data_IF_856349112778
#
_entry.id   IF_856349112778
#
_cell.length_a   1.000
_cell.length_b   1.000
_cell.length_c   1.000
_cell.angle_alpha   90.00
_cell.angle_beta   90.00
_cell.angle_gamma   90.00
#
_symmetry.space_group_name_H-M   'P 1'
#
loop_
_entity.id
_entity.type
_entity.pdbx_description
1 polymer ?
#
# COMPACT_ATOMS: atom_id res chain seq x y z
N UNK A 1 9.14 5.81 -17.92
CA UNK A 1 8.04 6.22 -17.75
C UNK A 1 7.49 6.66 -19.10
N UNK A 2 6.28 6.20 -19.26
CA UNK A 2 5.60 5.81 -20.94
C UNK A 2 5.09 7.38 -21.10
N UNK A 3 5.29 7.99 -21.85
CA UNK A 3 5.11 9.82 -22.94
C UNK A 3 3.20 9.53 -23.09
N UNK A 4 2.55 8.55 -22.62
CA UNK A 4 1.11 8.53 -22.83
C UNK A 4 0.37 8.63 -22.25
N UNK A 5 0.88 9.28 -20.93
CA UNK A 5 -0.82 9.92 -20.08
C UNK A 5 -1.15 11.03 -21.04
N UNK A 6 -2.71 11.26 -21.17
CA UNK A 6 -2.66 12.76 -21.39
C UNK A 6 -2.11 14.04 -20.31
N UNK A 7 -1.94 15.12 -20.51
CA UNK A 7 -2.10 16.49 -20.19
C UNK A 7 -3.22 16.57 -18.49
N UNK A 8 -3.21 16.24 -17.50
CA UNK A 8 -4.40 16.71 -16.73
C UNK A 8 -4.87 18.17 -17.34
N UNK A 9 -3.74 19.18 -17.63
CA UNK A 9 -4.44 20.69 -17.64
C UNK A 9 -5.06 20.88 -18.74
N UNK A 10 -5.26 19.65 -19.31
CA UNK A 10 -5.85 20.14 -20.24
C UNK A 10 -7.63 19.10 -20.44
N UNK A 11 -7.66 18.44 -19.74
CA UNK A 11 -8.84 17.90 -19.35
C UNK A 11 -10.28 18.42 -18.54
N UNK A 12 -11.08 17.93 -19.09
CA UNK A 12 -12.32 18.58 -18.75
C UNK A 12 -12.53 18.24 -17.09
N UNK A 13 -13.04 19.02 -16.40
CA UNK A 13 -13.68 18.34 -14.70
C UNK A 13 -13.95 16.64 -15.15
N UNK A 14 -15.11 16.58 -15.88
CA UNK A 14 -15.30 15.14 -15.75
C UNK A 14 -14.52 14.05 -16.30
N UNK A 15 -13.51 14.40 -17.27
CA UNK A 15 -12.33 13.38 -17.22
C UNK A 15 -11.19 12.93 -15.91
N UNK A 16 -10.99 14.37 -15.25
CA UNK A 16 -10.49 14.49 -13.96
C UNK A 16 -10.84 13.33 -12.90
N UNK A 17 -11.97 13.40 -13.16
CA UNK A 17 -12.68 12.74 -12.19
C UNK A 17 -13.02 11.52 -12.35
N UNK A 18 -13.19 11.04 -13.90
CA UNK A 18 -13.23 9.48 -14.32
C UNK A 18 -11.63 9.01 -13.83
N UNK A 19 -10.61 9.69 -14.13
CA UNK A 19 -9.31 9.82 -13.87
C UNK A 19 -8.40 9.12 -12.19
N UNK A 20 -9.37 10.58 -11.42
CA UNK A 20 -9.17 9.80 -10.23
C UNK A 20 -10.28 8.32 -9.39
N UNK A 21 -11.12 8.11 -10.04
CA UNK A 21 -11.83 7.08 -10.04
C UNK A 21 -11.18 6.16 -10.49
N UNK A 22 -10.26 5.58 -11.27
CA UNK A 22 -9.25 5.17 -12.18
C UNK A 22 -8.21 4.59 -11.06
N UNK A 23 -7.72 6.02 -10.52
CA UNK A 23 -6.92 5.40 -9.66
C UNK A 23 -7.39 4.92 -8.27
N UNK A 24 -8.81 5.31 -8.00
CA UNK A 24 -9.36 4.75 -6.68
C UNK A 24 -9.11 3.43 -6.77
N UNK A 25 -9.48 2.56 -7.93
CA UNK A 25 -9.64 1.35 -8.45
C UNK A 25 -8.49 0.41 -8.17
N UNK A 26 -7.16 1.39 -8.62
CA UNK A 26 -5.92 0.81 -8.78
C UNK A 26 -5.52 0.46 -6.96
N UNK A 27 -5.55 1.76 -6.64
CA UNK A 27 -5.21 1.74 -5.30
C UNK A 27 -5.50 0.16 -4.30
N UNK A 28 -7.02 0.05 -5.17
CA UNK A 28 -7.83 -0.96 -4.60
C UNK A 28 -7.43 -2.38 -4.78
N UNK A 29 -7.12 -2.60 -5.90
CA UNK A 29 -6.46 -3.88 -6.76
C UNK A 29 -4.75 -3.86 -5.68
N UNK A 30 -4.28 -2.92 -5.59
CA UNK A 30 -2.42 -2.62 -4.95
C UNK A 30 -2.54 -3.26 -3.73
N UNK A 31 -3.98 -2.55 -2.50
CA UNK A 31 -4.16 -3.18 -1.85
C UNK A 31 -4.34 -4.34 -1.47
N UNK A 32 -4.75 -4.76 -2.33
CA UNK A 32 -5.53 -6.47 -2.42
C UNK A 32 -4.27 -7.57 -2.60
N UNK A 33 -3.01 -7.00 -3.76
CA UNK A 33 -2.19 -7.56 -3.79
C UNK A 33 -1.28 -8.24 -2.72
N UNK A 34 -1.41 -6.29 -1.58
CA UNK A 34 -0.31 -6.57 -1.18
C UNK A 34 -0.63 -7.39 0.17
N UNK A 35 -2.24 -7.48 0.32
CA UNK A 35 -2.48 -8.35 1.51
C UNK A 35 -1.85 -9.97 1.08
N UNK A 36 -2.30 -10.30 -0.15
CA UNK A 36 -2.39 -11.43 -0.73
C UNK A 36 -0.68 -11.80 -0.58
N UNK A 37 0.11 -11.09 -0.87
CA UNK A 37 1.82 -11.00 -0.42
C UNK A 37 1.93 -11.83 0.80
N UNK A 38 1.50 -10.32 1.76
CA UNK A 38 1.99 -10.60 2.92
C UNK A 38 1.09 -11.76 3.47
N UNK A 39 0.37 -12.26 3.17
CA UNK A 39 -0.25 -13.71 4.10
C UNK A 39 0.84 -15.04 3.62
N UNK A 40 1.05 -15.06 2.33
CA UNK A 40 2.11 -16.16 1.70
C UNK A 40 3.14 -15.79 2.42
N UNK A 41 3.90 -14.37 2.55
CA UNK A 41 4.80 -14.51 3.87
C UNK A 41 4.42 -15.23 5.33
N UNK A 42 3.61 -14.80 5.58
CA UNK A 42 2.77 -15.44 6.97
C UNK A 42 2.63 -17.16 6.74
N UNK A 43 2.47 -17.37 5.72
CA UNK A 43 2.43 -18.96 5.42
C UNK A 43 3.93 -19.78 6.00
N UNK A 44 4.88 -18.77 4.76
CA UNK A 44 6.42 -19.24 4.81
C UNK A 44 6.77 -19.11 6.31
N UNK A 45 6.28 -18.01 6.91
CA UNK A 45 7.01 -18.24 8.33
C UNK A 45 6.80 -19.20 9.33
N UNK A 46 5.36 -19.92 8.79
CA UNK A 46 4.83 -20.49 9.74
C UNK A 46 5.35 -21.97 9.54
N UNK A 47 5.69 -22.34 8.24
CA UNK A 47 6.25 -23.71 7.70
C UNK A 47 7.56 -23.79 8.36
N UNK A 48 8.14 -22.33 8.53
CA UNK A 48 10.01 -22.44 8.85
C UNK A 48 10.01 -22.43 10.60
N UNK A 49 8.77 -22.35 11.36
CA UNK A 49 8.56 -22.10 12.94
C UNK A 49 8.97 -20.69 13.29
N UNK A 50 8.74 -19.81 12.22
CA UNK A 50 9.40 -18.52 12.65
C UNK A 50 8.14 -16.85 13.36
N UNK A 51 8.55 -16.05 13.92
CA UNK A 51 7.79 -15.93 14.53
C UNK A 51 6.67 -14.86 13.33
N UNK A 52 5.33 -14.63 13.17
CA UNK A 52 4.66 -14.04 12.31
C UNK A 52 5.02 -12.55 12.80
N UNK A 53 4.95 -12.04 13.95
CA UNK A 53 5.32 -10.64 14.55
C UNK A 53 6.75 -10.21 14.08
N UNK A 54 6.82 -9.35 13.47
CA UNK A 54 8.45 -8.62 13.10
C UNK A 54 8.45 -7.01 13.18
N UNK A 55 8.70 -6.86 14.56
CA UNK A 55 8.79 -5.47 14.55
C UNK A 55 9.92 -4.52 13.80
N UNK A 56 10.82 -4.96 13.30
CA UNK A 56 12.05 -4.79 12.32
C UNK A 56 11.45 -4.40 11.11
N UNK A 57 10.55 -5.66 10.51
CA UNK A 57 9.90 -5.26 9.15
C UNK A 57 8.95 -4.51 9.25
N UNK A 58 7.88 -3.99 10.33
CA UNK A 58 6.76 -2.80 10.07
C UNK A 58 8.16 -1.55 10.34
N UNK A 59 8.58 -1.22 10.88
CA UNK A 59 9.81 0.04 10.89
C UNK A 59 9.84 0.13 9.42
N UNK A 60 10.85 -0.35 8.97
CA UNK A 60 11.09 -0.74 7.52
C UNK A 60 10.13 -0.22 6.79
N UNK A 61 8.89 -0.99 7.00
CA UNK A 61 7.63 -0.49 5.96
C UNK A 61 7.52 1.25 5.69
N UNK A 62 7.72 1.47 7.32
CA UNK A 62 6.74 2.78 7.30
C UNK A 62 8.54 3.73 7.12
N UNK A 63 9.76 3.21 7.29
CA UNK A 63 10.90 4.27 6.63
C UNK A 63 10.37 4.59 5.24
N UNK A 64 10.64 3.39 4.50
CA UNK A 64 9.91 3.18 3.04
C UNK A 64 8.86 4.34 2.42
N UNK A 65 7.62 4.22 3.72
CA UNK A 65 6.70 4.82 3.25
C UNK A 65 6.72 6.51 3.58
N UNK A 66 7.82 6.63 4.62
CA UNK A 66 8.44 8.20 4.79
C UNK A 66 9.27 8.84 3.71
N UNK A 67 9.94 8.17 2.79
CA UNK A 67 10.97 7.99 2.12
C UNK A 67 10.40 8.30 0.59
N UNK A 68 9.10 7.28 0.26
CA UNK A 68 8.20 7.87 -0.74
C UNK A 68 7.47 8.93 -0.42
N UNK A 69 6.89 9.21 0.72
CA UNK A 69 6.25 10.56 0.58
C UNK A 69 6.66 11.80 0.18
N UNK A 70 8.38 11.90 0.63
CA UNK A 70 9.26 12.82 0.07
C UNK A 70 9.31 12.93 -1.33
N UNK A 71 9.74 11.90 -1.81
CA UNK A 71 10.15 11.96 -3.48
C UNK A 71 8.70 12.37 -3.91
N UNK A 72 7.35 11.98 -3.23
CA UNK A 72 6.57 12.84 -4.14
C UNK A 72 5.97 13.88 -3.93
N UNK A 73 6.39 14.57 -2.86
CA UNK A 73 6.17 15.74 -2.08
C UNK A 73 4.67 15.82 -1.15
N UNK A 74 4.59 14.49 -0.13
CA UNK A 74 3.31 14.56 0.45
C UNK A 74 3.91 14.76 1.86
N UNK A 75 2.83 14.87 2.62
CA UNK A 75 2.89 15.04 4.30
C UNK A 75 3.37 13.29 4.68
N UNK A 76 4.88 13.31 5.11
CA UNK A 76 5.33 12.09 5.53
C UNK A 76 4.37 11.53 6.99
N UNK A 77 3.84 12.33 7.51
CA UNK A 77 2.77 11.45 8.55
C UNK A 77 1.17 11.07 7.79
N UNK A 78 1.02 11.99 6.87
CA UNK A 78 -0.36 10.98 6.38
C UNK A 78 -0.27 10.13 5.75
N UNK A 79 0.90 10.06 4.93
CA UNK A 79 1.44 8.99 4.02
C UNK A 79 1.68 7.05 5.24
N UNK A 80 2.84 7.68 6.59
CA UNK A 80 2.56 6.99 7.14
C UNK A 80 1.67 6.52 7.94
N UNK A 81 0.26 7.20 7.77
CA UNK A 81 -0.78 7.06 8.76
C UNK A 81 -1.51 5.78 7.94
N UNK A 82 -1.51 5.85 6.50
CA UNK A 82 -2.23 4.78 5.95
C UNK A 82 -1.31 3.82 5.76
N UNK A 83 0.07 3.54 5.55
CA UNK A 83 0.58 2.99 5.76
C UNK A 83 0.58 1.71 7.15
N UNK A 84 0.39 2.37 8.16
CA UNK A 84 -0.87 1.90 9.51
C UNK A 84 -1.45 0.78 9.59
N UNK A 85 -2.47 1.58 8.49
CA UNK A 85 -3.85 0.82 8.31
C UNK A 85 -3.83 -0.08 7.49
N UNK A 86 -2.64 -0.26 6.27
CA UNK A 86 -2.43 -1.38 5.81
C UNK A 86 -1.60 -2.70 6.24
N UNK A 87 -0.80 -2.28 7.57
CA UNK A 87 -0.56 -2.92 7.93
C UNK A 87 -1.16 -3.77 9.01
N UNK A 88 -2.05 -2.77 9.87
CA UNK A 88 -2.95 -3.27 11.01
C UNK A 88 -4.29 -4.48 9.91
N UNK A 89 -4.89 -3.83 8.77
CA UNK A 89 -5.56 -4.63 7.58
C UNK A 89 -5.22 -6.34 7.82
N UNK A 90 -3.61 -6.21 7.41
CA UNK A 90 -2.90 -7.23 7.22
C UNK A 90 -2.58 -8.26 9.20
N UNK A 91 -2.52 -7.72 10.07
CA UNK A 91 -2.73 -7.80 11.26
C UNK A 91 -4.03 -9.00 11.65
N UNK A 92 -5.18 -8.03 11.05
CA UNK A 92 -6.73 -8.91 11.38
C UNK A 92 -6.90 -10.16 9.98
N UNK A 93 -6.30 -10.16 9.02
CA UNK A 93 -6.43 -11.31 8.38
C UNK A 93 -6.04 -12.59 8.43
N UNK A 94 -4.59 -12.10 9.37
CA UNK A 94 -3.92 -13.33 9.82
C UNK A 94 -4.66 -13.75 11.13
N UNK A 95 -5.22 -12.95 11.86
CA UNK A 95 -6.04 -13.27 13.12
C UNK A 95 -7.20 -14.16 12.99
N UNK A 96 -7.74 -13.99 11.53
CA UNK A 96 -8.97 -14.35 11.21
C UNK A 96 -8.73 -15.79 10.42
N UNK A 97 -7.51 -15.77 10.04
CA UNK A 97 -7.26 -17.43 9.34
C UNK A 97 -6.58 -18.72 10.47
N UNK A 98 -6.49 -17.63 11.55
CA UNK A 98 -5.42 -18.90 12.50
C UNK A 98 -6.49 -19.81 13.19
#
# INVERSE_FOLDING_TARGET
MSTDQPNPEEMTLDELRAEIQEIDRDIVELIARRTYVADTVAAVKNERDLPTTDEGQEERVMDRAGENAERFDLDANLVKAVFRLLIELNKVEQRQSR
#
